data_IF_792407067831
#
_entry.id   IF_792407067831
#
_cell.length_a   1.000
_cell.length_b   1.000
_cell.length_c   1.000
_cell.angle_alpha   90.00
_cell.angle_beta   90.00
_cell.angle_gamma   90.00
#
_symmetry.space_group_name_H-M   'P 1'
#
loop_
_entity.id
_entity.type
_entity.pdbx_description
1 polymer ?
#
# COMPACT_ATOMS: atom_id res chain seq x y z
N UNK A 1 7.48 -7.76 -27.40
CA UNK A 1 6.57 -6.82 -28.49
C UNK A 1 7.06 -5.27 -27.12
N UNK A 2 7.14 -4.24 -27.74
CA UNK A 2 7.41 -2.88 -26.70
C UNK A 2 6.09 -2.29 -26.86
N UNK A 3 5.21 -2.15 -25.85
CA UNK A 3 3.77 -1.20 -25.59
C UNK A 3 4.74 0.02 -26.05
N UNK A 4 3.95 1.02 -25.90
CA UNK A 4 4.17 2.57 -26.19
C UNK A 4 3.73 2.85 -25.32
N UNK A 5 4.38 4.24 -24.80
CA UNK A 5 3.85 4.42 -23.09
C UNK A 5 2.28 4.97 -23.16
N UNK A 6 2.06 5.80 -24.59
CA UNK A 6 0.01 5.71 -25.12
C UNK A 6 -0.33 5.01 -24.22
N UNK A 7 -0.11 3.83 -24.73
CA UNK A 7 -0.82 2.62 -24.39
C UNK A 7 -1.21 2.19 -22.70
N UNK A 8 -0.05 2.42 -21.99
CA UNK A 8 -0.33 2.46 -20.91
C UNK A 8 -1.20 3.49 -20.20
N UNK A 9 -1.35 4.37 -20.49
CA UNK A 9 -2.00 5.69 -19.88
C UNK A 9 -2.99 5.02 -20.49
N UNK A 10 -3.49 4.97 -21.65
CA UNK A 10 -4.92 4.15 -22.26
C UNK A 10 -5.83 3.08 -21.28
N UNK A 11 -4.56 2.34 -20.79
CA UNK A 11 -5.05 0.83 -20.26
C UNK A 11 -5.32 1.33 -19.31
N UNK A 12 -4.71 1.98 -18.15
CA UNK A 12 -4.99 2.86 -16.88
C UNK A 12 -6.17 3.50 -16.87
N UNK A 13 -6.32 4.40 -17.81
CA UNK A 13 -7.52 5.17 -17.88
C UNK A 13 -9.02 4.39 -18.18
N UNK A 14 -8.84 2.64 -18.85
CA UNK A 14 -9.76 2.31 -19.25
C UNK A 14 -10.25 1.39 -17.39
N UNK A 15 -9.17 1.19 -17.01
CA UNK A 15 -9.18 0.91 -16.02
C UNK A 15 -10.29 1.24 -14.34
N UNK A 16 -10.76 2.29 -14.63
CA UNK A 16 -11.44 3.18 -13.60
C UNK A 16 -12.83 3.58 -14.15
N UNK A 17 -13.62 3.28 -14.87
CA UNK A 17 -14.57 3.22 -16.23
C UNK A 17 -16.05 3.40 -14.81
N UNK A 18 -15.86 2.15 -14.24
CA UNK A 18 -16.71 1.93 -13.92
C UNK A 18 -16.34 1.41 -12.14
N UNK A 19 -16.12 2.02 -11.46
CA UNK A 19 -15.54 1.87 -9.87
C UNK A 19 -16.52 2.89 -9.20
N UNK A 20 -16.65 2.18 -7.61
CA UNK A 20 -17.72 2.90 -7.01
C UNK A 20 -17.04 4.47 -6.90
N UNK A 21 -17.39 5.73 -6.02
CA UNK A 21 -16.53 6.43 -5.58
C UNK A 21 -15.51 6.35 -4.30
N UNK A 22 -14.37 6.31 -4.96
CA UNK A 22 -13.47 6.10 -4.60
C UNK A 22 -12.84 7.39 -4.33
N UNK A 23 -12.10 7.85 -3.56
CA UNK A 23 -11.84 9.63 -2.86
C UNK A 23 -10.49 9.66 -3.81
N UNK A 24 -10.17 10.57 -4.98
CA UNK A 24 -9.57 10.71 -5.79
C UNK A 24 -8.34 10.80 -5.30
N UNK A 25 -8.06 11.14 -3.84
CA UNK A 25 -7.06 10.82 -3.63
C UNK A 25 -5.96 9.50 -3.28
N UNK A 26 -7.01 8.77 -3.55
CA UNK A 26 -6.26 7.17 -3.76
C UNK A 26 -6.16 6.74 -4.87
N UNK A 27 -5.99 7.65 -6.20
CA UNK A 27 -5.64 7.60 -7.09
C UNK A 27 -4.27 8.09 -7.48
N UNK A 28 -3.75 9.06 -6.63
CA UNK A 28 -3.01 10.35 -7.05
C UNK A 28 -1.54 9.62 -7.48
N UNK A 29 -1.01 8.93 -5.99
CA UNK A 29 0.23 7.75 -6.31
C UNK A 29 0.55 7.32 -7.24
N UNK A 30 -0.26 6.94 -7.98
CA UNK A 30 -0.59 5.78 -9.23
C UNK A 30 -0.21 6.66 -10.43
N UNK A 31 -1.42 7.64 -11.00
CA UNK A 31 -1.11 8.98 -11.57
C UNK A 31 0.32 10.03 -12.00
N UNK A 32 1.15 9.50 -10.96
CA UNK A 32 2.25 10.49 -10.65
C UNK A 32 3.32 9.98 -11.40
N UNK A 33 3.10 8.22 -11.26
CA UNK A 33 4.15 6.87 -11.43
C UNK A 33 3.91 7.10 -12.39
N UNK A 34 2.62 7.10 -13.49
CA UNK A 34 2.25 6.42 -14.70
C UNK A 34 2.59 7.46 -15.70
N UNK A 35 2.33 8.74 -15.40
CA UNK A 35 2.55 10.28 -15.72
C UNK A 35 4.03 10.30 -15.95
N UNK A 36 4.49 10.21 -14.67
CA UNK A 36 6.17 10.57 -14.50
C UNK A 36 7.40 9.58 -15.42
N UNK A 37 6.37 8.07 -15.03
CA UNK A 37 7.42 7.14 -15.59
C UNK A 37 8.14 7.16 -17.11
N UNK A 38 6.92 7.30 -17.53
CA UNK A 38 7.13 8.20 -19.66
C UNK A 38 8.06 9.34 -19.83
N UNK A 39 7.66 10.24 -19.06
CA UNK A 39 8.67 11.64 -19.03
C UNK A 39 9.87 11.43 -18.95
N UNK A 40 10.11 10.46 -17.95
CA UNK A 40 11.46 10.34 -17.30
C UNK A 40 11.99 9.55 -18.22
N UNK A 41 11.39 8.62 -18.44
CA UNK A 41 12.03 7.04 -19.52
C UNK A 41 12.54 8.40 -20.72
N UNK A 42 11.80 8.72 -21.52
CA UNK A 42 12.21 10.15 -22.68
C UNK A 42 13.51 10.63 -22.20
N UNK A 43 13.45 11.45 -21.12
CA UNK A 43 13.97 12.37 -20.98
C UNK A 43 15.82 11.47 -20.72
N UNK A 44 15.98 10.80 -20.31
CA UNK A 44 16.68 10.20 -19.25
C UNK A 44 17.50 9.27 -20.72
N UNK A 45 16.67 8.35 -21.76
CA UNK A 45 17.01 7.95 -22.53
C UNK A 45 16.63 6.45 -22.15
N UNK A 46 17.36 5.58 -23.06
CA UNK A 46 17.20 3.77 -23.38
C UNK A 46 17.92 3.34 -21.99
N UNK A 47 19.17 3.97 -21.94
CA UNK A 47 20.47 3.53 -20.96
C UNK A 47 20.27 3.72 -19.19
N UNK A 48 19.05 4.43 -19.64
CA UNK A 48 19.14 4.91 -17.65
C UNK A 48 17.44 4.75 -17.69
N UNK A 49 16.92 3.66 -18.47
CA UNK A 49 15.39 3.64 -17.92
C UNK A 49 15.16 2.61 -16.64
N UNK A 50 16.49 2.52 -15.62
CA UNK A 50 15.97 1.82 -14.09
C UNK A 50 16.24 3.20 -13.51
N UNK A 51 17.04 3.73 -13.95
CA UNK A 51 16.72 5.74 -13.21
C UNK A 51 15.99 6.25 -13.19
N UNK A 52 15.06 6.19 -13.97
CA UNK A 52 13.61 6.58 -14.87
C UNK A 52 12.77 6.00 -14.13
N UNK A 53 12.89 5.04 -13.86
CA UNK A 53 11.95 3.52 -12.97
C UNK A 53 12.01 4.41 -11.46
N UNK A 54 12.45 4.35 -11.16
CA UNK A 54 13.35 4.65 -9.50
C UNK A 54 12.78 6.02 -9.09
N UNK A 55 13.05 6.76 -10.20
CA UNK A 55 12.61 8.58 -9.83
C UNK A 55 11.41 9.18 -9.79
N UNK A 56 10.46 7.97 -10.40
CA UNK A 56 9.08 8.47 -10.73
C UNK A 56 8.80 7.71 -9.67
N UNK A 57 9.21 6.70 -9.20
CA UNK A 57 8.93 5.29 -7.77
C UNK A 57 8.69 6.49 -6.65
N UNK A 58 9.70 6.76 -7.05
CA UNK A 58 10.07 7.59 -5.64
C UNK A 58 9.33 8.73 -5.41
N UNK A 59 9.36 9.58 -6.16
CA UNK A 59 8.19 10.74 -6.78
C UNK A 59 6.77 10.25 -6.16
N UNK A 60 6.27 9.20 -6.74
CA UNK A 60 4.62 8.92 -6.03
C UNK A 60 4.86 8.01 -4.82
N UNK A 61 5.55 7.16 -4.28
CA UNK A 61 5.74 7.24 -3.16
C UNK A 61 5.90 8.48 -2.03
N UNK A 62 6.63 9.41 -2.30
CA UNK A 62 6.75 10.34 -1.22
C UNK A 62 5.23 10.89 -1.42
N UNK A 63 4.54 11.08 -2.44
CA UNK A 63 3.31 11.62 -2.74
C UNK A 63 2.35 10.74 -1.71
N UNK A 64 2.13 9.77 -2.11
CA UNK A 64 1.47 8.65 -1.32
C UNK A 64 1.81 8.49 0.32
N UNK A 65 2.96 8.65 0.78
CA UNK A 65 3.74 8.92 2.38
C UNK A 65 2.68 10.39 2.78
N UNK A 66 3.36 11.51 2.14
CA UNK A 66 2.85 12.82 2.16
C UNK A 66 1.14 12.79 2.63
N UNK A 67 0.08 11.93 1.81
CA UNK A 67 -0.85 12.20 1.72
C UNK A 67 -1.10 11.04 3.20
N UNK A 68 -0.40 10.07 3.56
CA UNK A 68 -1.15 9.45 4.48
C UNK A 68 -0.48 10.26 5.91
N UNK A 69 0.34 11.19 5.77
CA UNK A 69 1.49 11.26 6.86
C UNK A 69 0.73 11.52 7.80
N UNK A 70 -0.32 12.80 8.28
CA UNK A 70 -1.51 13.11 9.32
C UNK A 70 -2.05 11.89 9.69
N UNK A 71 -2.95 11.01 8.81
CA UNK A 71 -3.66 9.58 9.78
C UNK A 71 -2.88 9.21 10.23
N UNK A 72 -1.25 9.18 9.47
CA UNK A 72 -0.08 8.25 10.69
C UNK A 72 0.30 8.63 11.71
N UNK A 73 0.78 10.25 11.96
CA UNK A 73 0.58 10.47 13.19
C UNK A 73 -0.17 11.11 14.00
N UNK A 74 -1.49 11.21 13.84
CA UNK A 74 -2.74 10.98 14.26
C UNK A 74 -2.99 9.73 15.35
N UNK A 75 -2.39 8.66 14.62
CA UNK A 75 -2.30 7.42 14.55
C UNK A 75 -1.01 6.99 15.92
N UNK A 76 -0.25 7.60 15.50
CA UNK A 76 1.48 7.23 16.58
C UNK A 76 0.60 8.48 18.04
N UNK A 77 0.36 9.45 17.79
CA UNK A 77 0.01 10.43 18.91
C UNK A 77 -0.80 9.17 20.13
N UNK A 78 -1.73 8.29 19.73
CA UNK A 78 -2.65 7.94 20.39
C UNK A 78 -1.84 6.71 21.62
N UNK A 79 -0.72 6.81 21.20
CA UNK A 79 0.49 5.53 21.85
C UNK A 79 1.85 6.31 22.25
N UNK A 80 2.25 7.45 21.59
CA UNK A 80 3.18 7.81 22.05
C UNK A 80 3.50 9.03 22.52
N UNK A 81 4.49 9.72 22.79
CA UNK A 81 4.76 10.98 23.37
C UNK A 81 4.93 11.73 22.27
N UNK A 82 4.66 13.44 22.08
CA UNK A 82 5.09 13.98 20.75
C UNK A 82 6.60 13.45 19.90
N UNK A 83 7.20 13.67 20.94
CA UNK A 83 8.98 13.39 20.13
C UNK A 83 9.28 11.78 20.18
N UNK A 84 8.52 11.21 20.20
CA UNK A 84 8.68 9.81 20.04
C UNK A 84 7.84 9.34 18.86
N UNK A 85 6.27 10.01 18.82
CA UNK A 85 5.60 10.14 17.36
C UNK A 85 6.22 10.62 16.31
N UNK A 86 7.05 12.18 16.82
CA UNK A 86 7.29 12.97 15.63
C UNK A 86 8.71 11.90 14.87
N UNK A 87 9.68 11.32 15.73
CA UNK A 87 10.76 10.63 15.15
C UNK A 87 10.36 9.77 14.65
N UNK A 88 9.26 8.39 14.74
CA UNK A 88 8.86 7.63 14.54
C UNK A 88 8.24 7.60 13.17
N UNK A 89 7.41 8.65 12.92
CA UNK A 89 6.58 9.36 12.07
C UNK A 89 7.91 9.66 10.85
N UNK A 90 9.24 10.17 11.18
CA UNK A 90 9.54 10.70 10.31
C UNK A 90 10.70 9.68 9.62
N UNK A 91 10.69 8.61 10.78
CA UNK A 91 12.35 7.12 10.10
C UNK A 91 11.22 7.01 9.30
N UNK A 92 9.15 6.47 9.69
CA UNK A 92 8.63 5.34 8.77
C UNK A 92 8.78 6.46 6.77
N UNK A 93 8.54 7.52 6.96
CA UNK A 93 8.27 8.40 6.00
C UNK A 93 9.49 8.11 4.93
N UNK A 94 10.60 8.71 5.91
CA UNK A 94 11.94 9.07 5.19
C UNK A 94 12.96 7.93 4.77
N UNK A 95 12.40 6.83 6.10
CA UNK A 95 13.98 5.67 6.24
C UNK A 95 13.47 4.73 4.35
N UNK A 96 12.41 4.69 3.61
CA UNK A 96 11.98 4.36 2.74
C UNK A 96 12.67 4.70 1.45
N UNK A 97 12.20 6.36 1.65
CA UNK A 97 12.75 6.82 0.72
C UNK A 97 14.66 7.08 0.13
N UNK A 98 14.60 7.51 1.73
CA UNK A 98 16.43 7.59 1.79
C UNK A 98 17.19 6.07 1.16
N UNK A 99 16.03 4.79 1.71
CA UNK A 99 16.78 3.65 1.43
C UNK A 99 17.02 3.52 -0.50
N UNK A 100 15.87 3.75 -0.78
CA UNK A 100 15.30 3.51 -2.51
C UNK A 100 16.15 4.98 -3.25
N UNK A 101 16.64 6.11 -2.59
CA UNK A 101 17.63 6.82 -3.39
C UNK A 101 19.18 6.81 -3.36
N UNK A 102 19.36 5.70 -2.79
CA UNK A 102 20.45 5.19 -2.53
C UNK A 102 20.70 3.85 -3.45
N UNK A 103 19.28 3.04 -3.44
CA UNK A 103 19.73 1.73 -4.11
C UNK A 103 19.72 2.25 -5.77
N UNK A 104 20.64 1.19 -6.13
CA UNK A 104 21.14 1.27 -7.64
C UNK A 104 20.03 0.33 -8.51
N UNK A 105 19.06 -0.30 -8.06
CA UNK A 105 18.43 -1.41 -8.86
C UNK A 105 17.08 -1.14 -8.30
N UNK A 106 16.32 -1.11 -9.21
CA UNK A 106 14.57 -0.73 -9.29
C UNK A 106 14.09 -2.00 -8.51
N UNK A 107 14.60 -3.09 -8.58
CA UNK A 107 14.32 -4.35 -7.36
C UNK A 107 13.51 -4.01 -6.26
N UNK A 108 14.54 -3.16 -5.96
CA UNK A 108 14.86 -2.82 -4.19
C UNK A 108 13.20 -1.84 -4.16
N UNK A 109 12.99 -0.85 -5.18
CA UNK A 109 10.98 -0.45 -5.43
C UNK A 109 9.93 -1.25 -5.06
N UNK A 110 10.29 -2.55 -5.52
CA UNK A 110 9.71 -3.53 -5.83
C UNK A 110 9.35 -4.32 -3.96
N UNK A 111 10.77 -4.94 -3.95
CA UNK A 111 10.83 -5.50 -2.75
C UNK A 111 10.18 -4.56 -1.21
N UNK A 112 10.64 -3.57 -1.44
CA UNK A 112 10.48 -2.44 -0.46
C UNK A 112 8.66 -2.44 0.38
N UNK A 113 7.44 -2.86 -1.19
CA UNK A 113 6.60 -3.01 -1.00
C UNK A 113 6.26 -4.53 0.01
N UNK A 114 7.16 -5.45 -0.49
CA UNK A 114 7.25 -6.69 0.35
C UNK A 114 7.48 -6.03 1.91
N UNK A 115 8.49 -5.51 2.00
CA UNK A 115 9.04 -5.31 3.28
C UNK A 115 7.82 -4.94 4.52
N UNK A 116 6.81 -3.51 3.37
CA UNK A 116 5.95 -3.22 4.65
C UNK A 116 4.46 -4.30 4.53
N UNK A 117 4.60 -5.03 3.60
CA UNK A 117 3.70 -6.15 3.83
C UNK A 117 4.17 -7.04 5.13
N UNK A 118 5.36 -7.27 4.90
CA UNK A 118 5.74 -7.98 6.33
C UNK A 118 5.79 -7.30 7.49
N UNK A 119 6.20 -5.95 7.31
CA UNK A 119 6.02 -5.32 8.78
C UNK A 119 4.90 -5.58 9.54
N UNK A 120 3.92 -4.74 8.63
CA UNK A 120 2.40 -4.46 9.21
C UNK A 120 1.84 -6.00 9.28
N UNK A 121 1.63 -6.98 8.28
CA UNK A 121 1.22 -8.64 8.82
C UNK A 121 2.12 -8.82 10.16
N UNK A 122 3.49 -8.71 10.45
CA UNK A 122 3.84 -9.27 11.58
C UNK A 122 3.56 -8.64 12.74
N UNK A 123 3.31 -7.42 13.18
CA UNK A 123 2.58 -6.31 14.13
C UNK A 123 0.99 -7.30 14.22
N UNK A 124 -0.06 -7.65 13.31
CA UNK A 124 -1.23 -8.00 13.33
C UNK A 124 -0.94 -10.10 13.80
N UNK A 125 0.32 -10.23 13.42
CA UNK A 125 0.61 -11.27 13.50
C UNK A 125 0.56 -11.62 15.31
N UNK A 126 1.82 -11.03 15.52
CA UNK A 126 2.05 -10.47 16.83
C UNK A 126 0.87 -10.29 18.31
N UNK A 127 0.06 -9.80 17.35
CA UNK A 127 -1.50 -9.32 18.33
C UNK A 127 -2.28 -10.43 18.62
N UNK A 128 -2.44 -11.30 17.08
CA UNK A 128 -3.05 -12.57 17.18
C UNK A 128 -2.69 -13.50 18.18
N UNK A 129 -1.24 -13.90 18.08
CA UNK A 129 0.18 -14.58 18.90
C UNK A 129 -0.23 -14.97 20.28
N UNK A 130 -0.73 -13.11 20.89
CA UNK A 130 -0.72 -13.04 22.09
C UNK A 130 -2.52 -12.48 22.78
N UNK A 131 -2.76 -13.06 21.90
CA UNK A 131 -4.70 -12.51 22.16
C UNK A 131 -5.44 -10.97 22.11
N UNK A 132 -3.82 -10.13 21.92
CA UNK A 132 -4.19 -9.03 21.64
C UNK A 132 -5.27 -8.19 20.48
N UNK A 133 -5.93 -7.56 20.81
CA UNK A 133 -6.56 -6.61 19.62
C UNK A 133 -6.27 -4.94 19.58
N UNK A 134 -5.27 -4.72 20.19
CA UNK A 134 -4.54 -3.20 20.03
C UNK A 134 -4.46 -2.66 18.41
N UNK A 135 -3.75 -3.39 17.73
CA UNK A 135 -3.37 -2.94 16.37
C UNK A 135 -5.14 -2.62 16.19
N UNK A 136 -5.55 -3.82 16.02
CA UNK A 136 -7.09 -3.54 15.17
C UNK A 136 -7.99 -2.33 15.85
N UNK A 137 -7.95 -1.84 16.55
CA UNK A 137 -8.63 -0.80 17.77
C UNK A 137 -8.11 0.60 17.20
N UNK A 138 -6.75 0.64 16.92
CA UNK A 138 -6.26 1.65 16.01
C UNK A 138 -6.86 1.94 14.67
N UNK A 139 -7.28 1.22 13.99
CA UNK A 139 -8.01 0.85 12.50
C UNK A 139 -9.68 1.55 12.74
N UNK A 140 -9.95 0.79 13.36
CA UNK A 140 -11.23 0.48 13.88
C UNK A 140 -11.87 0.77 15.42
N UNK A 141 -11.58 2.53 15.99
CA UNK A 141 -11.74 2.74 17.37
C UNK A 141 -13.52 3.15 17.52
N UNK A 142 -14.02 2.60 16.53
CA UNK A 142 -15.75 2.71 16.95
C UNK A 142 -16.01 1.39 17.88
N UNK A 143 -17.07 2.03 19.07
CA UNK A 143 -17.69 1.26 20.25
C UNK A 143 -18.06 0.16 19.43
N UNK A 144 -18.97 0.12 18.06
CA UNK A 144 -19.58 -1.13 17.65
C UNK A 144 -18.58 -2.06 17.01
N UNK A 145 -17.47 -1.97 16.77
CA UNK A 145 -16.05 -2.56 16.05
C UNK A 145 -15.91 -3.56 16.95
N UNK A 146 -15.82 -2.91 18.26
CA UNK A 146 -15.21 -3.96 19.25
C UNK A 146 -15.25 -5.28 19.41
N UNK A 147 -16.58 -6.00 18.90
CA UNK A 147 -16.99 -7.31 19.33
C UNK A 147 -16.19 -8.21 18.22
N UNK A 148 -15.83 -6.99 17.01
CA UNK A 148 -15.24 -7.45 15.71
C UNK A 148 -13.85 -7.50 15.65
N UNK A 149 -13.16 -7.02 16.48
CA UNK A 149 -12.03 -6.81 16.41
C UNK A 149 -10.77 -8.09 16.72
N UNK A 150 -11.29 -9.29 17.51
CA UNK A 150 -10.49 -10.21 17.34
C UNK A 150 -10.68 -10.98 15.78
N UNK A 151 -11.51 -11.28 14.95
CA UNK A 151 -11.71 -11.56 14.27
C UNK A 151 -10.73 -10.80 13.09
N UNK A 152 -11.26 -9.15 12.97
CA UNK A 152 -10.37 -8.37 12.27
C UNK A 152 -8.62 -8.46 11.88
N UNK A 153 -8.04 -8.42 13.53
CA UNK A 153 -7.23 -8.79 13.51
C UNK A 153 -6.71 -10.15 12.83
N UNK A 154 -7.28 -11.17 13.03
CA UNK A 154 -6.49 -12.40 11.98
C UNK A 154 -6.93 -12.21 10.84
N UNK A 155 -8.17 -11.61 10.53
CA UNK A 155 -8.04 -11.40 8.95
C UNK A 155 -7.14 -10.22 8.08
N UNK A 156 -6.47 -9.13 9.08
CA UNK A 156 -5.80 -8.55 8.69
C UNK A 156 -4.63 -9.19 8.31
N UNK A 157 -3.67 -10.37 9.12
CA UNK A 157 -2.88 -11.31 8.88
C UNK A 157 -2.96 -11.41 7.57
N UNK A 158 -4.14 -12.33 7.51
CA UNK A 158 -4.22 -12.91 6.59
C UNK A 158 -4.44 -12.02 4.94
N UNK A 159 -5.33 -10.39 5.11
CA UNK A 159 -4.71 -9.30 3.98
C UNK A 159 -3.44 -9.16 3.84
N UNK A 160 -2.52 -8.88 4.61
CA UNK A 160 -1.81 -8.38 4.57
C UNK A 160 0.01 -9.77 4.54
N UNK A 161 -0.46 -10.80 4.38
CA UNK A 161 0.30 -11.96 3.82
C UNK A 161 0.50 -12.54 2.21
N UNK A 162 -1.58 -12.23 2.15
CA UNK A 162 -2.17 -12.23 0.57
C UNK A 162 -1.50 -11.13 -0.29
N UNK A 163 -1.14 -9.85 0.34
CA UNK A 163 -0.87 -8.86 -0.57
C UNK A 163 0.46 -9.24 -1.00
N UNK A 164 1.53 -9.47 0.13
CA UNK A 164 2.90 -10.17 -0.28
C UNK A 164 3.30 -11.29 -1.05
N UNK A 165 2.55 -12.38 -1.08
CA UNK A 165 2.58 -13.24 -2.18
C UNK A 165 2.26 -12.96 -3.31
N UNK A 166 0.89 -12.23 -3.31
CA UNK A 166 0.44 -11.75 -4.50
C UNK A 166 1.95 -10.07 -5.23
N UNK A 167 2.63 -9.47 -4.48
CA UNK A 167 3.79 -9.14 -4.74
C UNK A 167 4.79 -9.66 -5.41
N UNK A 168 4.95 -10.55 -3.89
CA UNK A 168 6.69 -11.37 -4.60
C UNK A 168 6.31 -12.62 -6.02
N UNK A 169 4.55 -13.16 -6.44
CA UNK A 169 4.63 -13.29 -7.27
C UNK A 169 4.72 -12.64 -8.73
N UNK A 170 4.01 -11.58 -8.67
CA UNK A 170 4.72 -10.45 -9.60
C UNK A 170 5.14 -10.13 -9.93
N UNK A 171 6.49 -9.99 -8.98
CA UNK A 171 7.66 -9.43 -8.94
C UNK A 171 8.72 -10.51 -10.00
N UNK A 172 8.34 -11.97 -9.50
CA UNK A 172 8.53 -12.58 -10.12
C UNK A 172 8.12 -13.64 -11.89
N UNK A 173 7.03 -13.07 -11.61
CA UNK A 173 6.03 -13.57 -12.83
C UNK A 173 6.22 -11.98 -14.36
N UNK A 174 5.95 -11.10 -13.76
CA UNK A 174 6.32 -9.90 -14.95
C UNK A 174 7.39 -9.00 -14.86
N UNK A 175 7.12 -8.50 -15.66
CA UNK A 175 8.55 -7.69 -15.93
C UNK A 175 7.78 -6.08 -15.13
N UNK A 176 9.21 -5.47 -15.11
CA UNK A 176 9.20 -4.23 -14.00
C UNK A 176 8.05 -3.67 -14.58
N UNK A 177 7.85 -3.40 -15.68
CA UNK A 177 6.80 -1.97 -16.67
C UNK A 177 5.33 -2.01 -16.27
N UNK A 178 4.87 -4.20 -16.26
CA UNK A 178 3.73 -4.40 -15.80
C UNK A 178 3.73 -4.18 -14.13
N UNK A 179 4.58 -4.51 -13.33
CA UNK A 179 4.55 -3.91 -11.34
C UNK A 179 4.07 -2.81 -11.22
N UNK A 180 4.55 -1.78 -12.26
CA UNK A 180 4.41 -0.42 -12.24
C UNK A 180 2.47 -0.18 -12.01
N UNK A 181 2.17 -1.20 -13.35
CA UNK A 181 0.68 -0.91 -13.19
C UNK A 181 -0.07 -0.97 -12.34
N UNK A 182 0.53 -2.25 -11.96
CA UNK A 182 0.00 -3.16 -10.63
C UNK A 182 0.31 -2.12 -9.46
N UNK A 183 1.35 -1.42 -9.18
CA UNK A 183 1.48 -0.56 -8.34
C UNK A 183 0.30 0.48 -8.15
N UNK A 184 0.26 0.96 -9.24
CA UNK A 184 -0.91 2.27 -9.81
C UNK A 184 -2.00 1.72 -9.41
N UNK A 185 -2.54 0.65 -9.30
CA UNK A 185 -3.95 0.18 -9.15
C UNK A 185 -3.85 -0.62 -7.58
N UNK A 186 -2.81 -0.58 -7.12
CA UNK A 186 -2.24 -1.04 -5.66
C UNK A 186 -3.64 -0.59 -4.79
N UNK A 187 -3.05 1.01 -4.50
CA UNK A 187 -4.64 1.37 -3.28
C UNK A 187 -6.09 1.01 -4.19
N UNK A 188 -6.21 0.90 -4.96
CA UNK A 188 -7.57 0.61 -5.30
C UNK A 188 -8.42 -0.89 -4.56
N UNK A 189 -7.08 -1.75 -5.15
CA UNK A 189 -7.78 -3.22 -5.31
C UNK A 189 -7.54 -3.50 -3.65
N UNK A 190 -6.69 -2.98 -2.78
CA UNK A 190 -6.18 -2.78 -1.88
C UNK A 190 -7.39 -2.66 -0.74
N UNK A 191 -7.93 -1.58 -1.11
CA UNK A 191 -9.27 -1.01 -0.45
C UNK A 191 -10.79 -1.67 -0.94
N UNK A 192 -10.74 -2.29 -2.33
CA UNK A 192 -11.71 -2.89 -2.57
C UNK A 192 -11.99 -4.01 -1.31
N UNK A 193 -10.88 -5.20 -1.73
CA UNK A 193 -10.58 -6.13 -1.08
C UNK A 193 -10.64 -5.70 0.62
N UNK A 194 -9.69 -4.56 1.51
CA UNK A 194 -10.16 -4.55 2.78
C UNK A 194 -11.57 -4.72 2.83
N UNK A 195 -12.19 -3.54 2.44
CA UNK A 195 -13.57 -3.25 2.62
C UNK A 195 -14.37 -4.80 2.43
N UNK A 196 -14.33 -5.12 1.51
CA UNK A 196 -15.43 -6.73 1.40
C UNK A 196 -15.19 -7.60 2.42
N UNK A 197 -13.71 -7.85 2.49
CA UNK A 197 -13.35 -8.48 4.22
C UNK A 197 -13.91 -7.98 5.07
N UNK A 198 -14.14 -6.57 5.39
CA UNK A 198 -14.27 -6.33 6.92
C UNK A 198 -15.97 -6.38 6.76
N UNK A 199 -16.60 -6.19 5.59
CA UNK A 199 -18.32 -6.23 5.74
C UNK A 199 -18.26 -7.82 5.62
N UNK A 200 -17.29 -8.89 5.05
CA UNK A 200 -17.44 -10.50 5.74
C UNK A 200 -17.37 -10.53 6.85
N UNK A 201 -16.48 -9.92 8.06
CA UNK A 201 -16.40 -10.31 9.33
C UNK A 201 -17.25 -10.16 10.07
N UNK A 202 -17.99 -8.78 9.88
CA UNK A 202 -19.13 -8.22 10.60
C UNK A 202 -20.32 -9.46 9.83
N UNK A 203 -20.67 -9.49 9.04
CA UNK A 203 -21.67 -10.44 8.28
C UNK A 203 -21.44 -11.84 9.17
N UNK A 204 -20.37 -12.31 9.37
CA UNK A 204 -20.12 -13.54 10.10
C UNK A 204 -20.50 -13.66 11.19
N UNK A 205 -19.95 -12.54 12.01
CA UNK A 205 -19.85 -12.29 13.79
C UNK A 205 -21.34 -12.22 14.04
N UNK A 206 -22.05 -11.46 13.50
CA UNK A 206 -23.73 -10.49 13.40
C UNK A 206 -24.44 -12.16 13.67
N UNK A 207 -24.13 -13.07 12.60
CA UNK A 207 -24.88 -14.40 11.98
C UNK A 207 -24.89 -15.03 12.89
N UNK A 208 -23.34 -15.62 13.30
CA UNK A 208 -23.11 -16.10 14.85
C UNK A 208 -23.66 -16.30 15.94
N UNK A 209 -24.07 -14.44 16.37
CA UNK A 209 -24.81 -14.08 17.66
C UNK A 209 -26.13 -14.40 17.62
N UNK A 210 -26.79 -14.84 16.66
CA UNK A 210 -27.85 -15.17 16.23
C UNK A 210 -28.69 -16.56 16.18
N UNK A 211 -27.65 -17.49 16.63
CA UNK A 211 -27.76 -19.22 16.60
C UNK A 211 -27.47 -19.47 17.84
#
# INVERSE_FOLDING_TARGET
MHRTPFDLVRLFLSLFQDLPPLSRSLYLPGAVLLIGYPILAVAFGSDHAGQAFTTAFLAALAVRVGMGFEGMMRRMLTRYSVAQATILALAFAGLPLLVLAVADDPLWCQRMQSMFYVVIGGVFLQDVMQGRTSTAASFWPDAEMREHLPNLTRMMVVYNFGFLLMNETMIRAFDTSYWLLFWAVLPVIGHTVLRAMVLTVINLDDNGHKA
#
